data_IF_290427926590
#
_entry.id   IF_290427926590
#
_cell.length_a   1.000
_cell.length_b   1.000
_cell.length_c   1.000
_cell.angle_alpha   90.00
_cell.angle_beta   90.00
_cell.angle_gamma   90.00
#
_symmetry.space_group_name_H-M   'P 1'
#
loop_
_entity.id
_entity.type
_entity.pdbx_description
1 polymer ?
#
# COMPACT_ATOMS: atom_id res chain seq x y z
N UNK A 1 -16.06 -3.18 -16.33
CA UNK A 1 -16.05 -4.10 -15.93
C UNK A 1 -16.77 -5.35 -16.42
N UNK A 2 -16.61 -6.88 -16.52
CA UNK A 2 -17.11 -7.70 -16.94
C UNK A 2 -17.19 -8.82 -16.04
N UNK A 3 -18.54 -9.50 -16.03
CA UNK A 3 -18.46 -10.54 -15.11
C UNK A 3 -18.13 -11.90 -16.34
N UNK A 4 -17.55 -12.62 -16.28
CA UNK A 4 -16.66 -13.95 -17.03
C UNK A 4 -16.77 -14.71 -16.23
N UNK A 5 -17.59 -16.08 -16.47
CA UNK A 5 -17.93 -16.96 -16.03
C UNK A 5 -16.67 -18.21 -16.82
N UNK A 6 -15.93 -18.45 -15.67
CA UNK A 6 -14.71 -19.50 -16.31
C UNK A 6 -15.29 -20.71 -14.96
N UNK A 7 -15.65 -22.24 -15.69
CA UNK A 7 -15.64 -23.25 -14.89
C UNK A 7 -16.72 -23.17 -13.67
N UNK A 8 -17.91 -22.47 -13.97
CA UNK A 8 -19.12 -22.79 -13.48
C UNK A 8 -18.85 -21.03 -11.98
N UNK A 9 -18.04 -20.61 -11.88
CA UNK A 9 -17.29 -19.21 -11.39
C UNK A 9 -17.60 -18.09 -11.89
N UNK A 10 -18.57 -16.98 -11.32
CA UNK A 10 -18.00 -15.93 -11.75
C UNK A 10 -16.84 -14.92 -11.20
N UNK A 11 -15.91 -14.29 -12.36
CA UNK A 11 -14.97 -13.79 -12.08
C UNK A 11 -14.96 -12.39 -12.65
N UNK A 12 -14.58 -11.38 -11.79
CA UNK A 12 -15.18 -10.01 -11.90
C UNK A 12 -13.50 -9.63 -12.94
N UNK A 13 -13.19 -9.61 -14.46
CA UNK A 13 -11.99 -9.05 -15.23
C UNK A 13 -12.83 -8.10 -15.46
N UNK A 14 -11.73 -7.32 -15.36
CA UNK A 14 -11.35 -5.80 -16.27
C UNK A 14 -11.77 -6.18 -17.76
N UNK A 15 -12.88 -5.66 -18.40
CA UNK A 15 -12.98 -5.86 -19.87
C UNK A 15 -11.67 -5.35 -20.55
N UNK A 16 -11.70 -5.99 -21.54
CA UNK A 16 -10.38 -5.85 -23.07
C UNK A 16 -10.01 -4.34 -22.70
N UNK A 17 -11.18 -3.17 -22.79
CA UNK A 17 -10.96 -1.99 -22.87
C UNK A 17 -10.59 -1.14 -21.23
N UNK A 18 -11.11 -1.95 -20.18
CA UNK A 18 -10.87 -1.87 -18.69
C UNK A 18 -9.47 -1.88 -18.64
N UNK A 19 -8.53 -3.05 -19.30
CA UNK A 19 -7.21 -3.65 -19.01
C UNK A 19 -6.44 -2.16 -19.83
N UNK A 20 -7.08 -1.92 -20.93
CA UNK A 20 -6.10 -1.27 -21.93
C UNK A 20 -6.09 -0.10 -21.30
N UNK A 21 -7.18 0.64 -20.64
CA UNK A 21 -7.39 1.69 -19.54
C UNK A 21 -6.20 1.38 -18.55
N UNK A 22 -6.22 0.56 -17.98
CA UNK A 22 -5.68 -0.03 -16.46
C UNK A 22 -4.26 0.32 -16.96
N UNK A 23 -3.81 -0.28 -17.67
CA UNK A 23 -2.22 -0.39 -18.36
C UNK A 23 -1.77 1.39 -18.62
N UNK A 24 -2.62 1.71 -19.50
CA UNK A 24 -2.56 3.57 -20.41
C UNK A 24 -2.76 4.27 -19.34
N UNK A 25 -3.39 4.29 -18.14
CA UNK A 25 -3.40 5.41 -16.75
C UNK A 25 -2.00 4.72 -16.13
N UNK A 26 -1.79 3.36 -15.79
CA UNK A 26 -0.59 2.87 -15.29
C UNK A 26 0.81 3.78 -16.11
N UNK A 27 0.61 3.58 -17.13
CA UNK A 27 2.10 4.27 -18.07
C UNK A 27 2.01 5.53 -18.48
N UNK A 28 0.81 6.43 -18.13
CA UNK A 28 0.74 7.48 -18.23
C UNK A 28 1.21 8.35 -17.06
N UNK A 29 0.83 7.37 -15.69
CA UNK A 29 1.28 8.67 -14.21
C UNK A 29 2.60 7.68 -14.07
N UNK A 30 3.55 6.45 -14.57
CA UNK A 30 4.39 6.07 -14.54
C UNK A 30 6.00 7.46 -14.38
N UNK A 31 6.04 7.79 -15.49
CA UNK A 31 6.67 9.33 -15.69
C UNK A 31 6.33 10.61 -15.14
N UNK A 32 5.33 10.68 -14.31
CA UNK A 32 4.14 11.88 -13.91
C UNK A 32 4.69 12.09 -12.34
N UNK A 33 5.29 10.42 -11.46
CA UNK A 33 5.54 10.33 -10.22
C UNK A 33 5.97 11.24 -9.57
N UNK A 34 7.55 11.55 -10.15
CA UNK A 34 8.45 12.70 -9.66
C UNK A 34 7.88 13.95 -9.51
N UNK A 35 6.83 13.98 -10.40
CA UNK A 35 6.14 15.86 -10.65
C UNK A 35 4.81 15.59 -9.41
N UNK A 36 4.71 14.69 -8.90
CA UNK A 36 3.14 14.44 -7.92
C UNK A 36 3.23 13.89 -6.82
N UNK A 37 4.82 13.26 -6.64
CA UNK A 37 4.87 12.60 -5.30
C UNK A 37 5.01 13.60 -4.03
N UNK A 38 4.95 13.55 -3.32
CA UNK A 38 5.01 14.50 -1.95
C UNK A 38 6.75 14.40 -2.01
N UNK A 39 7.08 15.98 -1.25
CA UNK A 39 9.04 16.20 -1.45
C UNK A 39 9.47 14.71 -0.18
N UNK A 40 10.96 14.21 -0.14
CA UNK A 40 11.33 13.77 0.91
C UNK A 40 11.05 14.09 1.99
N UNK A 41 10.94 12.73 2.89
CA UNK A 41 11.36 13.14 4.41
C UNK A 41 12.48 13.61 4.82
N UNK A 42 12.40 14.99 5.41
CA UNK A 42 13.72 15.36 6.07
C UNK A 42 14.47 14.60 7.23
N UNK A 43 13.55 14.32 7.90
CA UNK A 43 13.82 12.90 8.93
C UNK A 43 12.96 11.87 8.95
N UNK A 44 13.27 10.48 9.07
CA UNK A 44 12.61 8.79 9.09
C UNK A 44 12.26 9.02 10.44
N UNK A 45 11.38 8.37 11.40
CA UNK A 45 11.57 7.66 12.10
C UNK A 45 11.30 6.42 11.98
N UNK A 46 11.83 5.17 13.51
CA UNK A 46 11.51 3.88 13.41
C UNK A 46 9.91 3.60 13.15
N UNK A 47 9.80 2.67 13.03
CA UNK A 47 8.17 1.87 13.30
C UNK A 47 7.23 1.97 14.12
N UNK A 48 6.41 2.60 14.69
CA UNK A 48 5.85 2.58 15.48
C UNK A 48 4.76 0.42 15.99
N UNK A 49 5.40 -0.25 16.65
CA UNK A 49 4.39 -1.70 17.05
C UNK A 49 3.74 -0.68 18.15
N UNK A 50 1.97 -1.24 17.81
CA UNK A 50 1.56 -0.92 18.47
C UNK A 50 1.32 -2.57 19.96
N UNK A 51 1.47 -2.00 21.11
CA UNK A 51 1.61 -3.31 22.05
C UNK A 51 0.48 -3.83 21.99
N UNK A 52 -0.94 -3.55 21.63
CA UNK A 52 -1.92 -4.69 21.44
C UNK A 52 -2.09 -5.14 20.53
N UNK A 53 -2.13 -6.52 20.70
CA UNK A 53 -2.61 -7.63 19.98
C UNK A 53 -1.41 -8.16 18.55
N UNK A 54 -0.09 -7.65 18.89
CA UNK A 54 1.08 -8.17 18.67
C UNK A 54 1.87 -7.74 16.82
N UNK A 55 2.87 -6.57 17.19
CA UNK A 55 3.89 -6.30 16.33
C UNK A 55 4.98 -6.59 17.33
N UNK A 56 5.93 -7.29 17.01
CA UNK A 56 7.13 -7.97 18.06
C UNK A 56 7.34 -9.83 18.36
N UNK A 57 6.26 -9.90 17.86
CA UNK A 57 6.37 -11.70 17.61
C UNK A 57 6.64 -12.04 16.46
N UNK A 58 6.24 -10.84 15.41
CA UNK A 58 6.29 -10.97 13.67
C UNK A 58 7.20 -9.65 13.05
N UNK A 59 9.26 -10.71 13.70
CA UNK A 59 9.78 -9.42 13.38
C UNK A 59 9.77 -9.29 11.72
N UNK A 60 9.12 -9.99 10.82
CA UNK A 60 8.86 -9.80 9.55
C UNK A 60 7.86 -8.82 9.16
N UNK A 61 7.13 -8.43 10.06
CA UNK A 61 6.42 -7.01 10.13
C UNK A 61 7.33 -5.95 9.99
N UNK A 62 8.28 -5.68 11.04
CA UNK A 62 8.71 -4.78 11.48
C UNK A 62 9.87 -4.47 10.40
N UNK A 63 10.35 -5.42 9.91
CA UNK A 63 11.18 -5.49 8.73
C UNK A 63 10.45 -4.71 7.51
N UNK A 64 8.78 -5.11 7.39
CA UNK A 64 8.25 -4.77 6.17
C UNK A 64 8.37 -3.58 6.06
N UNK A 65 7.69 -2.64 7.39
CA UNK A 65 7.81 -1.54 7.82
C UNK A 65 8.95 -0.35 7.81
N UNK A 66 10.02 -0.95 8.49
CA UNK A 66 11.50 -0.36 8.06
C UNK A 66 11.71 -0.10 6.55
N UNK A 67 11.24 -1.51 6.05
CA UNK A 67 11.68 -1.37 4.30
C UNK A 67 10.95 -0.41 3.62
N UNK A 68 9.36 -0.31 3.87
CA UNK A 68 8.80 1.06 3.18
C UNK A 68 9.06 2.22 3.48
N UNK A 69 9.78 2.53 4.96
CA UNK A 69 10.29 4.07 5.55
C UNK A 69 11.72 4.11 4.62
N UNK A 70 12.25 3.15 4.59
CA UNK A 70 13.69 3.22 4.08
C UNK A 70 13.79 4.11 2.96
N UNK A 71 12.82 2.95 1.85
CA UNK A 71 12.70 2.80 0.31
C UNK A 71 12.07 3.82 -0.27
N UNK A 72 11.05 4.15 0.80
CA UNK A 72 10.01 5.49 0.05
C UNK A 72 10.10 6.81 0.53
N UNK A 73 10.87 7.72 -0.06
CA UNK A 73 11.60 8.98 0.60
C UNK A 73 10.11 9.83 0.80
N UNK A 74 9.07 9.53 0.15
CA UNK A 74 8.01 10.63 1.11
C UNK A 74 7.59 9.93 2.65
N UNK A 75 7.54 9.09 3.56
CA UNK A 75 7.70 8.37 4.54
C UNK A 75 8.10 8.74 5.45
N UNK A 76 7.29 9.25 6.03
CA UNK A 76 8.05 9.67 7.48
C UNK A 76 8.32 8.77 8.75
N UNK A 77 7.24 7.74 8.47
CA UNK A 77 6.82 6.74 9.69
C UNK A 77 5.81 5.79 9.31
N UNK A 78 5.84 4.25 9.60
CA UNK A 78 4.72 3.77 9.45
C UNK A 78 4.18 3.61 11.27
N UNK A 79 2.98 3.43 11.31
CA UNK A 79 2.42 2.95 12.83
C UNK A 79 1.80 2.00 12.52
N UNK A 80 1.38 0.90 13.28
CA UNK A 80 0.76 -0.66 13.26
C UNK A 80 -0.76 0.03 14.05
N UNK A 81 -2.05 -0.24 13.83
CA UNK A 81 -3.04 0.07 14.64
C UNK A 81 -4.41 -0.89 14.76
N UNK A 82 -3.80 -2.25 14.17
CA UNK A 82 -4.76 -3.22 13.80
C UNK A 82 -3.99 -4.19 13.49
N UNK A 83 -4.47 -5.74 13.97
CA UNK A 83 -3.81 -7.23 13.98
C UNK A 83 -5.57 -7.90 13.70
N UNK A 84 -5.01 -8.57 12.87
CA UNK A 84 -6.32 -9.64 12.77
C UNK A 84 -5.59 -11.39 11.96
N UNK A 85 -5.34 -12.34 13.59
CA UNK A 85 -4.96 -13.55 13.03
C UNK A 85 -5.58 -14.40 12.09
N UNK A 86 -6.50 -14.43 11.79
CA UNK A 86 -7.71 -15.13 11.05
C UNK A 86 -8.34 -14.27 9.73
N UNK A 87 -7.73 -13.10 9.37
CA UNK A 87 -8.07 -12.88 8.02
C UNK A 87 -7.28 -12.64 7.14
N UNK A 88 -6.94 -13.42 5.62
CA UNK A 88 -6.02 -13.23 4.88
C UNK A 88 -6.66 -12.51 3.84
N UNK A 89 -5.80 -11.24 3.88
CA UNK A 89 -6.16 -10.25 2.82
C UNK A 89 -4.51 -9.83 2.02
N UNK A 90 -4.59 -9.42 0.82
CA UNK A 90 -3.38 -9.33 0.18
C UNK A 90 -2.87 -7.80 0.85
N UNK A 91 -1.46 -8.17 0.59
CA UNK A 91 -0.34 -6.85 0.93
C UNK A 91 -0.74 -5.58 -0.25
N UNK A 92 -1.22 -4.43 0.47
CA UNK A 92 -1.47 -3.64 -0.63
C UNK A 92 -1.69 -1.80 0.01
N UNK A 93 -1.90 -0.78 -0.41
CA UNK A 93 -1.54 0.54 -0.04
C UNK A 93 -3.02 1.00 -0.39
N UNK A 94 -3.62 1.57 0.46
CA UNK A 94 -4.80 2.36 -0.26
C UNK A 94 -5.20 3.49 0.78
N UNK A 95 -6.23 4.45 0.23
CA UNK A 95 -6.71 5.62 1.26
C UNK A 95 -7.56 4.95 2.18
N UNK A 96 -7.44 5.19 3.00
CA UNK A 96 -9.04 5.41 4.21
C UNK A 96 -9.00 6.42 5.29
N UNK A 97 -10.40 7.30 5.27
CA UNK A 97 -10.58 8.16 5.81
C UNK A 97 -9.50 9.13 5.40
N UNK A 98 -8.99 9.72 4.77
CA UNK A 98 -7.92 10.52 4.68
C UNK A 98 -6.71 10.42 4.49
N UNK A 99 -6.52 9.17 5.48
CA UNK A 99 -4.78 8.39 5.50
C UNK A 99 -4.51 7.55 4.60
N UNK A 100 -3.34 7.57 4.42
CA UNK A 100 -2.55 6.56 4.00
C UNK A 100 -2.08 5.28 4.78
N UNK A 101 -3.03 4.32 4.25
CA UNK A 101 -3.38 3.01 4.66
C UNK A 101 -2.28 1.76 4.48
N UNK A 102 -1.09 0.86 4.71
CA UNK A 102 -0.79 -0.34 4.63
C UNK A 102 -1.61 -1.45 5.44
N UNK A 103 -1.79 -2.18 4.22
CA UNK A 103 -1.89 -3.89 5.02
C UNK A 103 -0.88 -4.37 4.93
N UNK A 104 -0.55 -5.27 5.49
CA UNK A 104 0.46 -5.98 4.92
C UNK A 104 -0.13 -7.82 5.42
N UNK A 105 0.28 -8.82 4.81
CA UNK A 105 -0.05 -10.50 5.08
C UNK A 105 0.77 -10.86 4.77
N UNK A 106 0.49 -11.91 5.72
CA UNK A 106 1.62 -13.42 4.84
C UNK A 106 0.78 -14.58 4.41
N UNK A 107 -0.89 -14.24 4.15
CA UNK A 107 -1.70 -15.18 3.82
C UNK A 107 -2.29 -16.05 5.00
N UNK A 108 -1.75 -15.43 6.77
CA UNK A 108 -2.32 -16.47 7.74
C UNK A 108 -2.41 -14.92 8.18
N UNK A 109 -2.16 -13.83 8.73
CA UNK A 109 -2.73 -12.40 9.38
C UNK A 109 -2.88 -11.83 8.39
N UNK A 110 -2.98 -10.74 9.57
CA UNK A 110 -2.77 -9.19 8.83
C UNK A 110 -2.49 -8.12 9.89
N UNK A 111 -2.33 -7.63 9.23
CA UNK A 111 -1.87 -6.14 10.27
C UNK A 111 -1.95 -4.92 9.58
N UNK A 112 -2.74 -4.18 10.04
CA UNK A 112 -2.90 -2.52 9.28
C UNK A 112 -2.38 -1.72 9.96
N UNK A 113 -1.34 -0.77 8.94
CA UNK A 113 -0.78 0.73 9.66
C UNK A 113 -0.44 2.02 9.19
N UNK A 114 -0.76 2.80 9.77
CA UNK A 114 -0.79 4.52 9.14
C UNK A 114 0.29 4.39 8.57
N UNK A 115 0.57 5.46 7.59
CA UNK A 115 1.83 5.73 6.94
C UNK A 115 1.61 7.36 7.17
N UNK A 116 2.81 7.79 8.06
CA UNK A 116 2.73 9.03 8.01
C UNK A 116 3.96 9.52 6.84
N UNK A 117 3.63 10.55 6.47
CA UNK A 117 4.33 11.12 5.04
C UNK A 117 4.31 12.79 5.20
N UNK A 118 4.97 12.82 4.51
CA UNK A 118 5.00 14.68 3.86
C UNK A 118 4.18 15.01 2.78
N UNK A 119 2.77 14.14 2.45
CA UNK A 119 1.96 14.54 1.41
C UNK A 119 1.04 15.88 2.41
N UNK A 120 0.98 16.95 1.54
CA UNK A 120 0.14 17.79 2.28
C UNK A 120 -1.38 17.76 1.59
N UNK A 121 -1.26 17.12 0.40
CA UNK A 121 -3.03 17.12 -0.35
C UNK A 121 -3.19 16.19 -0.75
N UNK A 122 -4.56 15.84 -1.00
CA UNK A 122 -5.75 14.69 -1.33
C UNK A 122 -4.75 13.79 -2.32
N UNK A 123 -4.04 15.07 -3.79
CA UNK A 123 -3.31 14.48 -4.89
C UNK A 123 -2.17 14.24 -4.76
N UNK A 124 -1.42 14.48 -3.78
CA UNK A 124 0.08 13.62 -3.38
C UNK A 124 -0.53 12.76 -2.04
N UNK A 125 -0.93 12.29 -1.69
CA UNK A 125 -1.43 11.39 -0.84
C UNK A 125 -2.36 10.12 -1.83
N UNK A 126 -3.43 10.13 -2.76
CA UNK A 126 -3.58 9.26 -3.90
C UNK A 126 -2.37 8.91 -4.75
N UNK A 127 -1.18 9.74 -4.88
CA UNK A 127 0.02 9.76 -5.81
C UNK A 127 1.00 8.32 -4.87
N UNK A 128 1.02 9.14 -3.64
CA UNK A 128 1.31 8.00 -2.55
C UNK A 128 1.40 6.68 -2.84
N UNK A 129 0.15 6.72 -2.81
CA UNK A 129 -0.57 4.88 -2.49
C UNK A 129 0.09 4.53 -3.84
N UNK A 130 -0.42 5.04 -5.39
CA UNK A 130 -0.14 4.50 -6.06
C UNK A 130 1.53 4.20 -6.50
N UNK A 131 1.66 5.27 -6.36
CA UNK A 131 3.63 4.85 -6.28
C UNK A 131 3.55 3.54 -4.96
N UNK A 132 3.23 3.35 -3.79
CA UNK A 132 3.29 2.40 -2.94
C UNK A 132 2.67 0.97 -3.42
N UNK A 133 1.85 0.44 -4.60
CA UNK A 133 1.21 0.03 -4.47
C UNK A 133 2.33 -0.70 -6.07
N UNK A 134 2.96 -0.13 -6.67
CA UNK A 134 3.82 0.19 -7.64
C UNK A 134 5.08 -0.14 -6.83
N UNK A 135 5.80 -0.13 -6.14
CA UNK A 135 7.10 -0.26 -5.16
C UNK A 135 6.52 -1.65 -4.90
N UNK A 136 5.62 -2.05 -4.11
CA UNK A 136 5.56 -3.10 -3.65
C UNK A 136 5.29 -4.06 -5.02
N UNK A 137 4.36 -4.16 -5.57
CA UNK A 137 4.21 -5.04 -6.69
C UNK A 137 5.81 -5.23 -7.65
N UNK A 138 6.67 -4.68 -7.95
CA UNK A 138 8.10 -4.82 -8.02
C UNK A 138 8.82 -5.64 -7.13
N UNK A 139 8.22 -5.60 -6.05
CA UNK A 139 9.08 -6.36 -5.04
C UNK A 139 8.38 -8.26 -4.74
N UNK A 140 7.27 -8.25 -4.67
CA UNK A 140 6.35 -9.01 -4.38
C UNK A 140 6.39 -10.46 -5.27
#
# INVERSE_FOLDING_TARGET
MERVTIDGRQYLELSATGQIFHETYKERFRPQFPQVLPPPASQKRPPHLEKAGWPGQHPEVERFLRKVTEEVEPVVRCATFYYNPNLPERTRFKLSRGDVVGIYSNGTYTVKFRIESTAQTEGQKAALVAYLNHWWFERS
#
